data_IF_279172156001
#
_entry.id   IF_279172156001
#
_cell.length_a   1.000
_cell.length_b   1.000
_cell.length_c   1.000
_cell.angle_alpha   90.00
_cell.angle_beta   90.00
_cell.angle_gamma   90.00
#
_symmetry.space_group_name_H-M   'P 1'
#
loop_
_entity.id
_entity.type
_entity.pdbx_description
1 polymer ?
#
# COMPACT_ATOMS: atom_id res chain seq x y z
N UNK A 1 24.68 -7.85 16.72
CA UNK A 1 24.60 -6.35 16.36
C UNK A 1 23.31 -5.63 15.50
N UNK A 2 22.40 -5.19 16.05
CA UNK A 2 21.01 -5.57 15.71
C UNK A 2 20.83 -4.78 14.54
N UNK A 3 20.26 -5.21 13.22
CA UNK A 3 20.39 -4.96 11.41
C UNK A 3 18.92 -5.46 10.83
N UNK A 4 17.94 -5.42 11.84
CA UNK A 4 16.67 -5.54 11.34
C UNK A 4 15.52 -5.29 11.89
N UNK A 5 15.42 -3.97 12.33
CA UNK A 5 14.36 -3.74 13.19
C UNK A 5 13.12 -3.08 12.52
N UNK A 6 13.12 -3.56 11.05
CA UNK A 6 12.06 -3.31 10.33
C UNK A 6 11.12 -3.99 10.29
N UNK A 7 10.11 -4.34 11.33
CA UNK A 7 8.95 -5.21 11.11
C UNK A 7 7.66 -4.93 10.02
N UNK A 8 8.00 -3.34 9.93
CA UNK A 8 6.65 -2.47 9.39
C UNK A 8 7.68 -1.83 8.05
N UNK A 9 7.26 -1.93 7.12
CA UNK A 9 6.67 -1.33 5.75
C UNK A 9 5.70 -0.34 5.34
N UNK A 10 6.25 0.48 5.06
CA UNK A 10 4.63 1.65 4.95
C UNK A 10 5.42 2.04 2.97
N UNK A 11 4.41 1.90 2.64
CA UNK A 11 4.45 2.78 0.98
C UNK A 11 3.54 3.66 0.64
N UNK A 12 3.86 4.85 0.59
CA UNK A 12 2.33 5.78 0.56
C UNK A 12 2.51 6.46 -0.96
N UNK A 13 1.54 6.60 -1.31
CA UNK A 13 0.73 6.94 -2.94
C UNK A 13 1.36 6.26 -3.64
N UNK A 14 0.94 4.60 -3.67
CA UNK A 14 1.20 3.63 -4.81
C UNK A 14 -0.20 3.84 -5.65
N UNK A 15 -0.52 4.59 -5.76
CA UNK A 15 -1.62 5.10 -7.05
C UNK A 15 -0.88 6.32 -7.92
N UNK A 16 0.18 6.68 -8.23
CA UNK A 16 0.87 7.37 -8.72
C UNK A 16 1.63 6.19 -9.83
N UNK A 17 1.75 5.00 -9.83
CA UNK A 17 2.35 3.65 -10.45
C UNK A 17 3.43 4.01 -10.81
N UNK A 18 4.13 4.67 -9.93
CA UNK A 18 6.03 4.78 -10.14
C UNK A 18 6.50 3.57 -10.58
N UNK A 19 7.52 3.49 -11.54
CA UNK A 19 8.36 2.16 -12.11
C UNK A 19 9.11 1.39 -10.53
N UNK A 20 9.44 2.28 -9.77
CA UNK A 20 10.33 2.27 -8.67
C UNK A 20 9.29 1.26 -7.84
N UNK A 21 8.55 1.73 -7.29
CA UNK A 21 7.29 1.57 -6.94
C UNK A 21 6.64 -0.25 -6.85
N UNK A 22 6.36 -0.48 -8.07
CA UNK A 22 5.98 -1.42 -8.68
C UNK A 22 7.04 -2.45 -8.73
N UNK A 23 8.66 -2.01 -9.26
CA UNK A 23 9.37 -2.70 -8.93
C UNK A 23 9.90 -3.49 -7.23
N UNK A 24 9.88 -2.40 -6.45
CA UNK A 24 9.43 -2.49 -5.05
C UNK A 24 8.40 -4.29 -4.26
N UNK A 25 7.12 -3.37 -5.01
CA UNK A 25 6.52 -4.72 -5.21
C UNK A 25 6.14 -6.23 -5.60
N UNK A 26 7.08 -6.27 -6.22
CA UNK A 26 7.53 -7.06 -6.91
C UNK A 26 8.28 -8.12 -6.28
N UNK A 27 9.31 -7.52 -5.85
CA UNK A 27 10.32 -7.56 -4.62
C UNK A 27 10.07 -8.07 -3.38
N UNK A 28 8.91 -7.22 -2.44
CA UNK A 28 8.46 -7.49 -1.44
C UNK A 28 7.33 -8.52 -1.43
N UNK A 29 6.40 -9.01 -2.77
CA UNK A 29 5.78 -10.49 -2.39
C UNK A 29 6.51 -11.47 -2.54
N UNK A 30 7.96 -11.68 -3.08
CA UNK A 30 8.52 -12.53 -3.37
C UNK A 30 8.97 -12.51 -1.84
N UNK A 31 9.49 -11.62 -1.20
CA UNK A 31 9.54 -11.89 0.50
C UNK A 31 8.92 -12.00 1.31
N UNK A 32 8.09 -11.64 1.46
CA UNK A 32 6.50 -11.89 2.54
C UNK A 32 6.56 -12.94 2.81
N UNK A 33 6.22 -14.27 1.82
CA UNK A 33 6.50 -15.86 2.65
C UNK A 33 7.48 -16.20 3.12
N UNK A 34 9.25 -15.86 2.66
CA UNK A 34 10.29 -16.17 3.13
C UNK A 34 10.59 -15.26 4.89
N UNK A 35 9.82 -14.08 4.81
CA UNK A 35 9.68 -13.11 6.22
C UNK A 35 8.58 -12.77 6.70
N UNK A 36 8.06 -14.18 7.10
CA UNK A 36 6.22 -13.84 7.87
C UNK A 36 6.43 -12.87 9.43
N UNK A 37 8.05 -12.03 9.42
CA UNK A 37 7.69 -11.01 10.48
C UNK A 37 7.69 -9.97 10.16
N UNK A 38 7.49 -9.86 8.91
CA UNK A 38 7.79 -8.15 7.59
C UNK A 38 6.45 -8.56 7.41
N UNK A 39 5.87 -6.89 7.90
CA UNK A 39 4.58 -6.16 7.57
C UNK A 39 4.63 -5.16 6.88
N UNK A 40 3.74 -5.83 5.66
CA UNK A 40 3.43 -4.16 4.47
C UNK A 40 2.01 -3.90 4.72
N UNK A 41 1.90 -2.58 4.83
CA UNK A 41 1.15 -1.56 4.50
C UNK A 41 1.15 -0.78 3.49
N UNK A 42 0.04 -0.46 2.56
CA UNK A 42 0.24 -0.31 1.26
C UNK A 42 -0.91 1.15 1.81
N UNK A 43 -0.32 2.33 1.28
CA UNK A 43 -1.59 3.63 1.60
C UNK A 43 -1.79 4.22 -0.03
N UNK A 44 -2.79 4.81 -0.54
CA UNK A 44 -3.18 5.24 -1.49
C UNK A 44 -4.32 5.81 -1.57
N UNK A 45 -4.64 6.94 -1.72
CA UNK A 45 -5.91 7.90 -1.96
C UNK A 45 -6.68 7.58 -3.20
N UNK A 46 -6.37 6.83 -3.86
CA UNK A 46 -7.32 6.70 -4.84
C UNK A 46 -7.89 4.84 -5.05
N UNK A 47 -8.85 4.77 -5.25
CA UNK A 47 -9.76 3.55 -5.82
C UNK A 47 -8.90 2.27 -5.83
N UNK A 48 -7.90 2.29 -6.86
CA UNK A 48 -7.54 1.17 -7.13
C UNK A 48 -7.14 -0.08 -6.13
N UNK A 49 -7.73 -0.77 -4.47
CA UNK A 49 -7.56 -1.24 -3.95
C UNK A 49 -7.72 -2.99 -4.42
N UNK A 50 -8.55 -2.85 -5.43
CA UNK A 50 -8.77 -4.03 -5.77
C UNK A 50 -8.16 -4.68 -6.60
N UNK A 51 -6.95 -4.14 -7.04
CA UNK A 51 -5.76 -4.67 -8.03
C UNK A 51 -4.56 -5.08 -7.01
N UNK A 52 -4.62 -4.06 -5.82
CA UNK A 52 -3.72 -4.37 -5.17
C UNK A 52 -3.96 -5.67 -4.48
N UNK A 53 -5.09 -5.90 -3.53
CA UNK A 53 -5.85 -6.71 -2.99
C UNK A 53 -5.50 -7.90 -3.58
N UNK A 54 -5.79 -8.35 -5.12
CA UNK A 54 -5.84 -9.48 -5.30
C UNK A 54 -4.29 -9.85 -5.62
N UNK A 55 -3.44 -8.50 -5.71
CA UNK A 55 -1.99 -8.91 -6.10
C UNK A 55 -1.32 -9.60 -4.47
N UNK A 56 -1.55 -9.06 -3.59
CA UNK A 56 -1.01 -9.34 -2.45
C UNK A 56 -2.28 -10.98 -1.97
N UNK A 57 -2.42 -11.67 -2.91
CA UNK A 57 -3.56 -12.91 -2.39
C UNK A 57 -4.77 -12.81 -1.86
N UNK A 58 -5.37 -11.79 -2.08
CA UNK A 58 -6.30 -10.98 -1.43
C UNK A 58 -6.74 -10.14 -0.09
N UNK A 59 -5.55 -9.48 0.27
CA UNK A 59 -4.97 -8.52 1.01
C UNK A 59 -6.43 -7.87 1.37
N UNK A 60 -5.95 -8.12 3.40
CA UNK A 60 -7.67 -7.27 3.75
C UNK A 60 -7.25 -5.91 3.01
N UNK A 61 -8.77 -5.11 3.22
CA UNK A 61 -8.45 -3.80 2.90
C UNK A 61 -9.50 -3.64 3.92
N UNK A 62 -8.81 -1.66 4.07
CA UNK A 62 -9.06 -0.61 5.14
C UNK A 62 -9.45 0.59 4.31
N UNK A 63 -11.03 0.74 4.05
CA UNK A 63 -10.61 1.96 3.82
C UNK A 63 -11.72 3.10 4.71
N UNK A 64 -10.71 4.31 4.86
CA UNK A 64 -10.93 5.09 6.20
C UNK A 64 -12.35 6.19 5.09
N UNK A 65 -13.31 6.61 5.10
CA UNK A 65 -14.17 7.61 4.35
C UNK A 65 -13.51 8.98 4.71
N UNK A 66 -13.39 9.64 3.68
CA UNK A 66 -12.73 10.64 3.82
C UNK A 66 -14.13 11.85 4.34
N UNK A 67 -13.89 12.41 5.29
CA UNK A 67 -14.74 13.60 5.15
C UNK A 67 -14.72 14.63 4.42
N UNK A 68 -15.69 14.40 3.16
CA UNK A 68 -15.55 15.23 1.90
C UNK A 68 -16.17 16.86 2.32
N UNK A 69 -16.19 17.79 2.80
CA UNK A 69 -17.09 18.65 3.03
C UNK A 69 -17.50 19.19 1.64
N UNK A 70 -18.88 19.57 1.89
CA UNK A 70 -18.95 19.95 -0.11
C UNK A 70 -18.56 20.99 -0.37
N UNK A 71 -17.53 21.56 -1.11
CA UNK A 71 -16.88 22.70 -1.54
C UNK A 71 -18.17 23.28 -2.46
N UNK A 72 -18.89 24.50 -2.54
CA UNK A 72 -19.76 24.99 -3.49
C UNK A 72 -18.74 25.87 -4.16
N UNK A 73 -18.46 24.69 -5.68
CA UNK A 73 -17.78 26.10 -6.57
C UNK A 73 -18.88 26.97 -7.25
N UNK A 74 -18.39 28.35 -6.59
CA UNK A 74 -19.17 29.70 -7.17
C UNK A 74 -18.69 30.01 -8.64
N UNK A 75 -19.89 30.00 -9.78
CA UNK A 75 -18.90 30.31 -11.09
C UNK A 75 -18.76 32.20 -11.22
#
# INVERSE_FOLDING_TARGET
SCMFCLQVLIVDEVHERHLHCDFLLGVLRSLLPLRPDLRLVLMSATINIKLFSSYFNSAPVLQVPGRLFPIQVTR
#
